data_IF_476477040381
#
_entry.id   IF_476477040381
#
_cell.length_a   1.000
_cell.length_b   1.000
_cell.length_c   1.000
_cell.angle_alpha   90.00
_cell.angle_beta   90.00
_cell.angle_gamma   90.00
#
_symmetry.space_group_name_H-M   'P 1'
#
loop_
_entity.id
_entity.type
_entity.pdbx_description
1 polymer ?
#
# COMPACT_ATOMS: atom_id res chain seq x y z
N UNK A 1 33.99 59.96 33.99
CA UNK A 1 34.81 59.94 34.01
C UNK A 1 35.65 59.68 33.16
N UNK A 2 36.14 60.33 31.96
CA UNK A 2 37.39 61.11 31.67
C UNK A 2 38.57 60.40 31.04
N UNK A 3 38.64 60.50 29.78
CA UNK A 3 40.11 61.36 29.28
C UNK A 3 40.80 60.54 28.77
N UNK A 4 42.00 59.88 28.25
CA UNK A 4 41.95 61.12 26.61
C UNK A 4 43.30 60.46 26.21
N UNK A 5 43.92 60.57 25.07
CA UNK A 5 44.82 61.03 24.27
C UNK A 5 45.60 59.93 23.86
N UNK A 6 46.80 60.27 22.75
CA UNK A 6 46.74 60.87 21.41
C UNK A 6 47.80 60.43 20.40
N UNK A 7 47.21 60.76 19.27
CA UNK A 7 48.35 60.55 18.28
C UNK A 7 49.30 60.84 18.09
N UNK A 8 50.08 62.00 17.29
CA UNK A 8 49.96 60.81 15.30
C UNK A 8 51.66 60.64 15.18
N UNK A 9 51.73 61.06 13.99
CA UNK A 9 53.02 61.15 12.93
C UNK A 9 53.46 60.47 11.94
N UNK A 10 53.55 60.56 10.64
CA UNK A 10 53.89 61.04 9.38
C UNK A 10 55.10 60.56 8.92
N UNK A 11 55.09 60.52 7.61
CA UNK A 11 55.94 60.37 6.67
C UNK A 11 56.18 59.14 6.19
N UNK A 12 56.72 58.94 4.30
CA UNK A 12 57.52 58.37 4.14
C UNK A 12 56.79 58.05 2.63
N UNK A 13 57.04 58.48 1.45
CA UNK A 13 57.13 58.76 0.20
C UNK A 13 57.77 58.16 -0.52
N UNK A 14 56.58 57.32 -1.50
CA UNK A 14 56.76 56.94 -3.02
C UNK A 14 57.24 55.28 -3.50
N UNK A 15 56.84 55.34 -4.65
CA UNK A 15 57.20 54.24 -5.88
C UNK A 15 56.77 53.01 -5.64
N UNK A 16 55.39 52.78 -5.97
CA UNK A 16 54.94 51.56 -6.77
C UNK A 16 53.96 51.41 -7.14
N UNK A 17 53.94 52.24 -8.46
CA UNK A 17 52.38 52.60 -8.93
C UNK A 17 52.61 51.78 -10.21
N UNK A 18 53.29 51.04 -10.62
CA UNK A 18 53.63 50.47 -11.96
C UNK A 18 53.49 49.00 -11.61
N UNK A 19 53.27 48.26 -10.49
CA UNK A 19 53.36 47.06 -10.28
C UNK A 19 51.95 46.45 -10.44
N UNK A 20 51.19 47.16 -10.19
CA UNK A 20 49.61 46.45 -9.35
C UNK A 20 48.58 46.38 -10.98
N UNK A 21 49.28 46.86 -12.04
CA UNK A 21 48.16 46.85 -13.02
C UNK A 21 48.19 46.17 -13.86
N UNK A 22 49.10 45.05 -13.96
CA UNK A 22 49.40 43.83 -14.70
C UNK A 22 49.58 42.61 -13.76
N UNK A 23 48.87 42.71 -12.24
CA UNK A 23 48.97 40.91 -11.42
C UNK A 23 46.81 41.41 -11.75
N UNK A 24 46.26 42.47 -11.41
CA UNK A 24 44.85 42.62 -12.04
C UNK A 24 44.16 42.38 -12.69
N UNK A 25 44.88 42.16 -14.51
CA UNK A 25 44.31 41.41 -15.55
C UNK A 25 44.58 40.21 -15.40
N UNK A 26 45.23 39.58 -14.79
CA UNK A 26 45.58 37.75 -14.56
C UNK A 26 44.99 37.51 -13.79
N UNK A 27 44.39 38.07 -12.39
CA UNK A 27 43.10 37.89 -11.79
C UNK A 27 41.57 37.58 -12.31
N UNK A 28 41.26 38.69 -13.15
CA UNK A 28 39.70 39.00 -14.08
C UNK A 28 39.58 37.66 -14.95
N UNK A 29 40.84 37.11 -15.60
CA UNK A 29 40.58 36.04 -16.48
C UNK A 29 40.42 34.49 -15.66
N UNK A 30 40.78 34.34 -14.77
CA UNK A 30 40.47 33.34 -14.28
C UNK A 30 39.14 32.78 -12.99
N UNK A 31 38.70 34.22 -12.84
CA UNK A 31 37.08 34.10 -12.37
C UNK A 31 36.38 33.52 -13.15
N UNK A 32 36.26 34.23 -14.16
CA UNK A 32 35.14 33.58 -15.51
C UNK A 32 34.93 32.27 -15.83
N UNK A 33 35.92 31.83 -15.71
CA UNK A 33 36.39 30.52 -16.09
C UNK A 33 35.48 29.53 -14.67
N UNK A 34 35.70 29.67 -13.42
CA UNK A 34 35.20 28.88 -12.25
C UNK A 34 33.65 29.33 -12.74
N UNK A 35 33.52 30.37 -12.73
CA UNK A 35 31.39 30.62 -12.67
C UNK A 35 30.90 30.14 -13.74
N UNK A 36 31.23 29.72 -14.97
CA UNK A 36 31.18 28.57 -16.06
C UNK A 36 31.07 27.25 -15.77
N UNK A 37 31.28 26.44 -15.20
CA UNK A 37 31.85 25.09 -14.45
C UNK A 37 30.77 25.10 -13.35
N UNK A 38 30.37 26.13 -12.53
CA UNK A 38 29.65 25.70 -11.56
C UNK A 38 27.87 26.27 -11.92
N UNK A 39 27.93 26.64 -13.36
CA UNK A 39 26.38 26.52 -13.88
C UNK A 39 26.09 25.61 -14.47
N UNK A 40 27.18 24.98 -15.24
CA UNK A 40 26.98 23.39 -15.89
C UNK A 40 26.57 22.30 -15.06
N UNK A 41 26.84 22.21 -13.52
CA UNK A 41 26.63 21.60 -13.07
C UNK A 41 25.01 21.81 -12.16
N UNK A 42 24.73 22.55 -12.32
CA UNK A 42 23.28 23.62 -11.76
C UNK A 42 22.10 23.26 -13.03
N UNK A 43 22.43 23.07 -14.20
CA UNK A 43 21.56 22.54 -15.31
C UNK A 43 21.35 20.82 -15.60
N UNK A 44 22.05 20.15 -14.88
CA UNK A 44 21.71 18.78 -14.97
C UNK A 44 20.36 18.59 -14.69
N UNK A 45 19.43 17.64 -15.82
CA UNK A 45 18.25 17.79 -14.93
C UNK A 45 18.11 16.96 -13.35
N UNK A 46 17.57 16.92 -12.71
CA UNK A 46 17.05 16.00 -11.75
C UNK A 46 16.86 15.10 -12.17
N UNK A 47 17.57 13.65 -12.41
CA UNK A 47 16.90 12.14 -12.90
C UNK A 47 15.75 12.01 -11.69
N UNK A 48 14.04 12.61 -12.15
CA UNK A 48 13.33 12.91 -11.57
C UNK A 48 13.23 10.99 -11.57
N UNK A 49 12.56 10.64 -10.16
CA UNK A 49 12.38 9.24 -10.30
C UNK A 49 11.32 8.79 -10.86
N UNK A 50 11.45 7.84 -11.78
CA UNK A 50 10.86 7.26 -12.21
C UNK A 50 9.59 6.38 -11.55
N UNK A 51 8.39 6.83 -11.80
CA UNK A 51 6.78 6.35 -10.63
C UNK A 51 7.05 5.12 -9.92
N UNK A 52 7.62 4.18 -11.35
CA UNK A 52 7.95 2.56 -11.15
C UNK A 52 9.06 2.36 -10.14
N UNK A 53 10.05 3.23 -10.12
CA UNK A 53 11.44 2.94 -9.39
C UNK A 53 10.61 3.83 -8.00
N UNK A 54 10.17 4.28 -7.70
CA UNK A 54 9.19 5.40 -6.58
C UNK A 54 8.44 3.61 -5.97
N UNK A 55 7.65 3.50 -6.48
CA UNK A 55 6.75 2.41 -5.63
C UNK A 55 7.45 1.50 -5.66
N UNK A 56 8.40 1.15 -6.23
CA UNK A 56 9.80 -0.25 -6.46
C UNK A 56 10.27 0.16 -4.69
N UNK A 57 10.89 0.85 -4.12
CA UNK A 57 11.30 1.54 -3.49
C UNK A 57 10.58 1.61 -1.78
N UNK A 58 9.09 1.70 -2.34
CA UNK A 58 8.36 1.60 -1.16
C UNK A 58 7.89 0.26 -0.66
N UNK A 59 7.73 -0.45 -1.93
CA UNK A 59 7.23 -1.94 -1.82
C UNK A 59 8.65 -2.77 -0.88
N UNK A 60 10.27 -2.43 -1.48
CA UNK A 60 11.30 -3.00 -0.88
C UNK A 60 11.28 -2.70 0.45
N UNK A 61 11.22 -1.70 0.89
CA UNK A 61 11.35 -0.99 2.21
C UNK A 61 10.23 -1.84 3.41
N UNK A 62 9.02 -2.00 2.69
CA UNK A 62 8.75 -3.19 3.49
C UNK A 62 8.87 -4.44 3.53
N UNK A 63 9.14 -4.96 2.71
CA UNK A 63 9.88 -6.01 2.45
C UNK A 63 11.19 -7.25 3.37
N UNK A 64 12.14 -5.47 3.36
CA UNK A 64 13.40 -5.94 3.67
C UNK A 64 13.68 -5.03 5.19
N UNK A 65 13.25 -4.26 5.28
CA UNK A 65 13.67 -3.74 6.73
C UNK A 65 12.52 -4.30 7.90
N UNK A 66 13.69 -4.11 9.30
CA UNK A 66 13.70 -4.95 10.05
C UNK A 66 12.53 -3.69 10.75
N UNK A 67 11.37 -4.01 11.37
CA UNK A 67 10.57 -2.44 12.31
C UNK A 67 9.39 -3.37 13.28
N UNK A 68 8.82 -2.68 13.91
CA UNK A 68 7.79 -3.11 15.13
C UNK A 68 7.02 -1.77 15.21
N UNK A 69 5.99 -1.67 15.41
CA UNK A 69 4.75 -0.65 15.62
C UNK A 69 3.19 -0.56 15.50
N UNK A 70 2.74 0.22 16.21
CA UNK A 70 1.36 0.05 16.42
C UNK A 70 1.13 0.61 15.22
N UNK A 71 -0.08 0.43 14.67
CA UNK A 71 -1.06 1.57 13.38
C UNK A 71 -2.02 1.23 14.11
N UNK A 72 -3.08 2.30 13.72
CA UNK A 72 -4.64 2.71 13.79
C UNK A 72 -5.22 2.60 12.24
N UNK A 73 -6.40 1.21 11.87
CA UNK A 73 -7.07 1.71 11.19
C UNK A 73 -8.25 2.89 11.33
N UNK A 74 -8.36 3.31 10.08
CA UNK A 74 -9.45 4.41 10.78
C UNK A 74 -10.26 4.38 9.95
N UNK A 75 -12.23 4.37 9.78
CA UNK A 75 -12.82 4.12 8.97
C UNK A 75 -14.34 4.54 9.68
N UNK A 76 -14.56 5.90 9.37
CA UNK A 76 -15.69 6.69 10.18
C UNK A 76 -16.04 6.94 11.11
N UNK A 77 -16.64 6.34 12.50
CA UNK A 77 -16.89 6.24 13.58
C UNK A 77 -15.99 4.98 14.60
N UNK A 78 -15.16 4.48 13.65
CA UNK A 78 -14.64 2.85 13.90
C UNK A 78 -12.56 3.02 13.64
N UNK A 79 -12.28 2.87 15.27
CA UNK A 79 -10.60 2.98 14.74
C UNK A 79 -10.06 1.85 16.03
N UNK A 80 -9.12 1.22 15.21
CA UNK A 80 -8.73 -0.42 15.49
C UNK A 80 -7.29 -0.70 15.43
N UNK A 81 -6.82 -0.60 16.86
CA UNK A 81 -5.04 -1.17 16.46
C UNK A 81 -4.62 -1.94 16.59
N UNK A 82 -3.40 -2.04 16.11
CA UNK A 82 -3.02 -3.71 15.82
C UNK A 82 -1.39 -3.08 16.01
N UNK A 83 -0.59 -4.45 16.51
CA UNK A 83 0.69 -4.12 16.60
C UNK A 83 1.14 -5.28 15.28
N UNK A 84 2.19 -4.69 14.20
CA UNK A 84 3.09 -5.27 13.68
C UNK A 84 4.84 -5.67 14.05
N UNK A 85 5.11 -6.76 13.76
CA UNK A 85 6.49 -7.11 14.32
C UNK A 85 6.46 -7.91 12.48
N UNK A 86 7.97 -6.88 12.26
CA UNK A 86 8.58 -7.67 11.09
C UNK A 86 10.08 -8.05 10.96
N UNK A 87 10.33 -9.09 10.43
CA UNK A 87 11.95 -8.92 10.61
C UNK A 87 12.50 -9.32 9.02
N UNK A 88 12.95 -9.28 8.69
CA UNK A 88 13.89 -10.28 7.07
C UNK A 88 15.33 -9.97 7.52
N UNK A 89 15.79 -11.76 7.69
CA UNK A 89 17.02 -11.97 7.63
C UNK A 89 17.73 -12.01 6.78
N UNK A 90 17.95 -11.45 5.43
CA UNK A 90 18.75 -11.66 4.33
C UNK A 90 17.66 -12.00 2.66
N UNK A 91 16.94 -13.79 3.66
CA UNK A 91 16.23 -14.52 2.20
C UNK A 91 14.89 -15.02 2.98
N UNK A 92 14.48 -14.72 4.51
CA UNK A 92 13.19 -14.73 5.19
C UNK A 92 12.53 -13.84 5.13
N UNK A 93 11.81 -13.65 5.04
CA UNK A 93 10.46 -12.56 6.00
C UNK A 93 9.72 -12.90 6.72
N UNK A 94 9.90 -12.90 7.76
CA UNK A 94 8.97 -12.72 8.87
C UNK A 94 8.16 -12.03 9.48
N UNK A 95 6.98 -12.26 9.57
CA UNK A 95 5.57 -11.37 10.72
C UNK A 95 4.81 -11.37 11.42
N UNK A 96 4.80 -11.02 12.41
CA UNK A 96 3.29 -11.23 13.21
C UNK A 96 2.74 -9.64 13.45
N UNK A 97 1.46 -9.79 13.38
CA UNK A 97 0.29 -8.91 13.63
C UNK A 97 -0.42 -9.54 14.46
N UNK A 98 -0.81 -8.38 15.23
CA UNK A 98 -1.56 -8.89 16.63
C UNK A 98 -2.59 -7.44 16.25
N UNK A 99 -4.39 -8.08 16.44
CA UNK A 99 -5.02 -6.97 16.74
C UNK A 99 -4.89 -7.01 18.34
N UNK A 100 -4.85 -5.60 18.71
CA UNK A 100 -5.31 -5.15 19.72
C UNK A 100 -6.47 -4.79 20.64
N UNK A 101 -7.57 -4.04 19.39
CA UNK A 101 -9.01 -4.30 19.83
C UNK A 101 -9.99 -5.42 19.15
N UNK A 102 -11.18 -6.04 20.02
CA UNK A 102 -11.94 -6.47 19.45
C UNK A 102 -11.52 -7.79 19.90
N UNK A 103 -11.93 -8.96 19.59
CA UNK A 103 -11.83 -10.21 19.46
C UNK A 103 -9.97 -10.86 19.26
N UNK A 104 -9.46 -11.07 20.17
CA UNK A 104 -7.67 -11.97 20.09
C UNK A 104 -7.66 -12.35 18.56
N UNK A 105 -6.94 -11.75 17.83
CA UNK A 105 -6.45 -12.52 16.85
C UNK A 105 -4.74 -12.28 16.37
N UNK A 106 -3.72 -13.41 15.88
CA UNK A 106 -2.57 -12.98 15.59
C UNK A 106 -2.71 -13.71 14.18
N UNK A 107 -2.13 -12.87 13.11
CA UNK A 107 -1.37 -13.47 11.85
C UNK A 107 0.10 -13.89 11.76
N UNK A 108 0.44 -14.85 11.66
CA UNK A 108 1.69 -14.89 11.56
C UNK A 108 1.88 -15.33 10.07
N UNK A 109 3.10 -14.45 9.89
CA UNK A 109 3.65 -14.91 8.27
C UNK A 109 5.12 -15.44 8.31
N UNK A 110 5.66 -16.30 7.65
CA UNK A 110 6.62 -16.60 6.87
C UNK A 110 6.61 -16.63 5.24
N UNK A 111 7.26 -15.91 4.82
CA UNK A 111 7.35 -15.36 3.03
C UNK A 111 5.92 -15.88 2.88
N UNK A 112 5.35 -16.50 2.10
CA UNK A 112 4.19 -17.01 1.71
C UNK A 112 2.97 -17.52 2.25
N UNK A 113 3.43 -17.95 3.86
CA UNK A 113 2.87 -18.73 4.40
C UNK A 113 2.15 -17.89 5.26
N UNK A 114 0.76 -18.22 5.38
CA UNK A 114 0.26 -17.47 6.67
C UNK A 114 -0.84 -18.38 7.49
N UNK A 115 -0.86 -18.13 8.73
CA UNK A 115 -1.62 -18.70 10.05
C UNK A 115 -2.41 -17.63 10.80
N UNK A 116 -3.25 -17.88 10.56
CA UNK A 116 -3.98 -17.08 11.38
C UNK A 116 -5.19 -17.82 12.68
N UNK A 117 -4.37 -17.34 13.72
CA UNK A 117 -4.42 -17.61 15.17
C UNK A 117 -5.85 -17.04 15.61
N UNK A 118 -6.67 -18.57 16.06
CA UNK A 118 -8.32 -17.74 16.57
C UNK A 118 -8.53 -18.27 17.92
N UNK A 119 -7.90 -18.05 18.91
CA UNK A 119 -7.82 -18.56 20.30
C UNK A 119 -9.62 -18.64 21.29
N UNK A 120 -10.14 -18.27 20.29
CA UNK A 120 -11.18 -18.43 21.16
C UNK A 120 -12.25 -19.65 20.85
N UNK A 121 -11.99 -20.24 19.45
CA UNK A 121 -11.86 -21.52 18.60
C UNK A 121 -11.37 -22.59 19.22
N UNK A 122 -9.85 -22.16 20.00
CA UNK A 122 -8.64 -23.07 19.83
C UNK A 122 -8.64 -23.63 18.30
N UNK A 123 -8.20 -22.56 16.73
CA UNK A 123 -8.47 -23.01 15.66
C UNK A 123 -7.12 -22.22 14.98
N UNK A 124 -6.26 -23.16 14.33
CA UNK A 124 -5.23 -22.26 13.53
C UNK A 124 -5.37 -22.42 11.98
N UNK A 125 -5.90 -21.40 11.26
CA UNK A 125 -6.01 -21.16 10.25
C UNK A 125 -4.95 -21.14 9.28
N UNK A 126 -4.72 -22.06 8.58
CA UNK A 126 -3.54 -22.27 7.18
C UNK A 126 -3.91 -21.69 5.82
N UNK A 127 -3.64 -20.41 5.32
CA UNK A 127 -3.83 -19.57 4.09
C UNK A 127 -2.75 -19.99 3.48
N UNK A 128 -3.25 -20.51 2.08
CA UNK A 128 -1.58 -20.13 1.09
C UNK A 128 -1.42 -19.30 0.39
N UNK A 129 -2.38 -18.09 0.46
CA UNK A 129 -2.25 -16.64 -0.36
C UNK A 129 -1.71 -15.88 0.21
N UNK A 130 -0.51 -15.02 0.46
CA UNK A 130 -0.21 -14.11 0.80
C UNK A 130 -1.48 -12.84 0.91
N UNK A 131 -2.01 -12.27 1.39
CA UNK A 131 -2.61 -11.02 1.67
C UNK A 131 -1.68 -10.32 1.74
N UNK A 132 -1.32 -9.14 1.05
CA UNK A 132 -0.11 -7.58 1.42
C UNK A 132 -1.19 -7.14 2.43
N UNK A 133 -0.87 -6.76 3.47
CA UNK A 133 -0.74 -5.85 4.20
C UNK A 133 -0.35 -4.95 4.69
N UNK A 134 -0.77 -3.60 5.45
CA UNK A 134 -0.18 -2.77 5.53
C UNK A 134 0.92 -2.59 6.68
N UNK A 135 2.25 -2.49 5.99
CA UNK A 135 2.73 -1.44 5.53
C UNK A 135 2.78 -1.76 3.97
N UNK A 136 2.74 -3.13 3.60
CA UNK A 136 3.27 -3.95 2.47
C UNK A 136 1.67 -4.01 1.20
N UNK A 137 0.70 -2.84 1.45
CA UNK A 137 -0.07 -2.88 1.09
C UNK A 137 -0.31 -2.56 -0.80
N UNK A 138 0.82 -2.41 -0.96
CA UNK A 138 0.95 -1.58 -2.34
C UNK A 138 2.21 -2.74 -3.01
N UNK A 139 1.77 -3.54 -3.95
CA UNK A 139 2.36 -3.41 -5.18
C UNK A 139 2.41 -4.87 -5.68
N UNK A 140 1.56 -5.66 -5.51
CA UNK A 140 1.74 -6.97 -6.46
C UNK A 140 2.13 -6.93 -8.24
N UNK A 141 1.60 -5.78 -8.77
CA UNK A 141 1.41 -5.37 -10.04
C UNK A 141 2.04 -3.63 -10.51
N UNK A 142 3.26 -3.52 -10.19
CA UNK A 142 3.84 -1.92 -10.16
C UNK A 142 3.48 -1.64 -11.49
N UNK A 143 3.23 -1.95 -12.61
CA UNK A 143 3.43 -2.07 -14.12
C UNK A 143 1.66 -1.55 -13.96
N UNK A 144 0.53 -2.15 -13.31
CA UNK A 144 -0.73 -2.10 -13.53
C UNK A 144 -1.34 -0.64 -12.27
N UNK A 145 -0.29 -0.21 -11.57
CA UNK A 145 -0.83 0.92 -10.69
C UNK A 145 -0.11 2.27 -11.94
N UNK A 146 0.61 1.85 -12.10
CA UNK A 146 1.30 2.99 -13.38
C UNK A 146 0.01 3.38 -14.17
N UNK A 147 0.19 2.34 -14.98
CA UNK A 147 -0.81 1.98 -15.83
C UNK A 147 -2.49 3.21 -15.88
N UNK A 148 -2.84 2.28 -14.41
CA UNK A 148 -3.96 2.97 -14.14
C UNK A 148 -4.46 4.25 -13.05
N UNK A 149 -2.92 4.66 -12.94
CA UNK A 149 -2.74 6.04 -11.63
C UNK A 149 -1.68 6.82 -12.41
N UNK A 150 -1.84 8.05 -11.81
CA UNK A 150 -1.10 8.98 -11.90
C UNK A 150 -0.28 9.28 -10.35
N UNK A 151 1.08 8.96 -10.40
CA UNK A 151 1.86 9.14 -9.20
C UNK A 151 2.42 10.33 -8.96
N UNK A 152 2.16 11.27 -8.35
CA UNK A 152 2.42 13.00 -7.67
C UNK A 152 2.73 13.29 -6.53
N UNK A 153 4.31 12.98 -6.43
CA UNK A 153 4.68 13.61 -4.87
C UNK A 153 4.82 15.06 -4.60
N UNK A 154 3.68 14.98 -3.62
CA UNK A 154 3.43 16.53 -3.39
C UNK A 154 4.98 17.20 -2.51
N UNK A 155 5.17 18.78 -2.37
CA UNK A 155 6.25 19.35 -1.64
C UNK A 155 6.07 19.12 -0.33
N UNK A 156 5.18 19.18 0.02
CA UNK A 156 4.43 18.86 1.69
C UNK A 156 5.18 18.27 2.01
N UNK A 157 5.40 18.16 3.49
CA UNK A 157 6.37 17.60 4.55
C UNK A 157 5.63 16.86 5.26
N UNK A 158 5.02 16.22 5.47
CA UNK A 158 4.60 15.50 6.73
C UNK A 158 4.97 14.94 8.08
N UNK A 159 4.01 14.34 9.28
CA UNK A 159 5.45 14.28 10.40
C UNK A 159 4.05 13.04 10.83
N UNK A 160 4.10 11.90 10.71
CA UNK A 160 3.35 10.32 11.03
C UNK A 160 4.34 9.51 12.12
N UNK A 161 3.97 9.08 13.41
CA UNK A 161 4.72 8.75 14.54
C UNK A 161 5.92 9.06 14.80
N UNK A 162 6.30 10.47 14.64
CA UNK A 162 7.62 11.27 15.07
C UNK A 162 8.45 11.05 13.90
N UNK A 163 8.50 10.80 12.83
CA UNK A 163 8.92 10.53 11.43
C UNK A 163 8.58 11.60 10.36
N UNK A 164 9.36 12.23 9.71
CA UNK A 164 9.27 12.67 8.63
C UNK A 164 8.78 12.04 7.39
N UNK A 165 7.87 11.92 6.54
CA UNK A 165 7.34 11.26 5.34
C UNK A 165 6.90 12.49 4.40
N UNK A 166 7.48 12.06 3.15
CA UNK A 166 7.12 13.04 1.81
C UNK A 166 5.36 12.26 1.71
N UNK A 167 4.38 13.40 1.13
CA UNK A 167 2.99 13.05 0.98
C UNK A 167 3.36 12.59 -0.80
N UNK A 168 2.60 11.58 -1.22
CA UNK A 168 2.46 10.97 -2.22
C UNK A 168 0.67 10.79 -2.63
N UNK A 169 0.50 11.84 -3.78
CA UNK A 169 -1.01 11.74 -4.27
C UNK A 169 -1.01 10.56 -5.28
N UNK A 170 -1.54 9.11 -5.49
CA UNK A 170 -1.91 8.51 -6.60
C UNK A 170 -3.38 8.82 -6.61
N UNK A 171 -3.05 9.49 -7.81
CA UNK A 171 -4.75 9.94 -8.31
C UNK A 171 -5.03 8.70 -9.35
N UNK A 172 -6.48 8.07 -9.45
CA UNK A 172 -6.75 7.15 -10.98
C UNK A 172 -7.00 8.23 -11.90
N UNK A 173 -6.69 7.35 -13.14
CA UNK A 173 -6.80 7.83 -14.15
C UNK A 173 -8.04 7.75 -14.41
N UNK A 174 -9.27 6.99 -14.28
CA UNK A 174 -10.71 6.74 -14.54
C UNK A 174 -11.26 7.28 -13.17
N UNK A 175 -12.71 6.89 -13.37
CA UNK A 175 -14.04 6.60 -12.31
C UNK A 175 -14.34 5.18 -11.86
N UNK A 176 -13.63 4.23 -12.28
CA UNK A 176 -13.55 2.83 -11.82
C UNK A 176 -13.33 2.77 -10.35
N UNK A 177 -12.44 3.68 -9.47
CA UNK A 177 -11.44 2.94 -8.61
C UNK A 177 -11.10 4.39 -7.54
N UNK A 178 -10.50 4.88 -6.50
CA UNK A 178 -10.42 5.33 -5.17
C UNK A 178 -9.29 5.54 -5.97
N UNK A 179 -8.61 7.18 -5.58
CA UNK A 179 -7.48 7.59 -5.22
C UNK A 179 -6.61 7.13 -3.85
N UNK A 180 -5.45 7.15 -3.64
CA UNK A 180 -4.84 7.42 -2.13
C UNK A 180 -3.97 8.22 -2.23
N UNK A 181 -3.81 8.40 -0.69
CA UNK A 181 -2.78 9.55 -0.28
C UNK A 181 -1.54 8.74 0.33
N UNK A 182 -0.59 8.63 0.12
CA UNK A 182 0.42 8.00 1.08
C UNK A 182 1.61 8.94 1.67
N UNK A 183 1.82 8.39 2.66
CA UNK A 183 2.97 9.30 3.72
C UNK A 183 4.10 8.68 3.53
N UNK A 184 4.76 8.76 2.80
CA UNK A 184 6.49 7.97 3.05
C UNK A 184 7.42 8.14 3.49
N UNK A 185 8.05 7.67 4.38
CA UNK A 185 8.97 7.92 5.68
C UNK A 185 10.28 8.17 4.34
N UNK A 186 11.11 9.75 4.91
CA UNK A 186 11.91 10.16 4.11
C UNK A 186 12.87 10.00 4.05
N UNK A 187 13.34 8.94 5.14
CA UNK A 187 15.05 8.41 5.02
C UNK A 187 14.74 6.77 4.47
N UNK A 188 13.59 6.21 4.92
CA UNK A 188 13.95 4.68 4.84
C UNK A 188 12.89 4.56 3.57
N UNK A 189 11.72 5.06 3.07
CA UNK A 189 11.00 4.87 2.25
C UNK A 189 10.00 3.63 2.64
N UNK A 190 9.95 3.28 3.82
CA UNK A 190 8.81 2.83 4.81
C UNK A 190 7.26 4.10 4.60
N UNK A 191 6.06 2.67 4.34
CA UNK A 191 5.05 3.63 3.99
C UNK A 191 4.41 3.76 5.85
N UNK A 192 4.53 5.23 6.50
CA UNK A 192 3.65 5.16 7.15
C UNK A 192 2.49 5.65 7.45
N UNK A 193 2.02 6.15 6.26
CA UNK A 193 0.22 5.95 5.97
C UNK A 193 -0.19 6.45 5.18
N UNK A 194 -1.54 5.25 4.36
CA UNK A 194 -2.24 5.58 4.09
C UNK A 194 -3.70 5.87 3.91
N UNK A 195 -4.36 6.75 3.11
CA UNK A 195 -5.67 7.40 3.06
C UNK A 195 -6.24 6.83 1.76
N UNK A 196 -7.51 6.02 1.44
CA UNK A 196 -8.32 5.86 0.48
C UNK A 196 -9.16 7.22 0.14
N UNK A 197 -8.69 7.51 -0.71
CA UNK A 197 -9.78 9.14 -1.17
C UNK A 197 -10.81 9.04 -2.21
N UNK A 198 -11.97 9.04 -1.57
CA UNK A 198 -12.96 8.88 -2.64
C UNK A 198 -13.44 10.30 -3.55
N UNK A 199 -14.29 10.57 -4.04
CA UNK A 199 -14.60 11.10 -4.62
C UNK A 199 -14.54 12.43 -4.27
N UNK A 200 -14.63 13.82 -4.43
CA UNK A 200 -14.16 15.18 -3.64
C UNK A 200 -13.29 15.15 -2.86
N UNK A 201 -12.20 14.32 -2.85
CA UNK A 201 -11.22 14.69 -1.76
C UNK A 201 -11.69 14.10 -0.93
N UNK A 202 -12.80 13.32 -0.07
CA UNK A 202 -13.58 12.48 0.68
C UNK A 202 -12.72 11.69 0.94
N UNK A 203 -12.55 11.36 2.31
CA UNK A 203 -11.56 10.42 3.12
C UNK A 203 -12.60 9.66 3.01
N UNK A 204 -12.24 7.86 2.50
CA UNK A 204 -12.78 6.50 2.77
C UNK A 204 -12.22 6.19 4.57
N UNK A 205 -11.27 6.07 4.22
CA UNK A 205 -10.52 5.06 5.21
C UNK A 205 -9.15 5.40 5.23
N UNK A 206 -8.18 5.42 6.52
CA UNK A 206 -6.84 5.46 6.63
C UNK A 206 -6.28 4.56 8.16
N UNK A 207 -5.24 4.16 7.16
CA UNK A 207 -4.26 3.56 8.46
C UNK A 207 -3.31 4.28 8.27
N UNK A 208 -2.33 4.10 9.79
CA UNK A 208 -1.65 5.40 9.79
C UNK A 208 -0.76 4.44 11.23
N UNK A 209 0.56 4.25 11.50
CA UNK A 209 1.51 3.98 12.45
C UNK A 209 1.37 5.29 13.70
N UNK A 210 0.84 5.04 14.46
CA UNK A 210 0.83 5.75 16.23
C UNK A 210 2.28 6.29 16.56
N UNK A 211 2.85 4.69 16.37
CA UNK A 211 4.51 3.86 17.12
C UNK A 211 5.57 2.79 15.88
N UNK A 212 5.92 3.40 15.66
CA UNK A 212 7.17 3.01 14.93
C UNK A 212 8.62 3.07 15.42
N UNK A 213 9.32 1.80 15.34
CA UNK A 213 10.69 1.70 15.51
C UNK A 213 11.57 1.07 14.31
N UNK A 214 12.55 1.50 13.30
CA UNK A 214 12.83 0.69 12.81
C UNK A 214 14.07 0.36 12.63
N UNK A 215 15.01 -0.67 12.06
CA UNK A 215 16.67 -1.09 12.44
C UNK A 215 16.98 -1.80 13.81
N UNK A 216 15.81 -1.96 14.63
CA UNK A 216 16.01 -2.41 15.78
C UNK A 216 16.30 -3.66 15.63
N UNK A 217 17.13 -4.39 16.55
CA UNK A 217 17.33 -5.91 16.87
C UNK A 217 15.86 -6.26 17.73
N UNK A 218 15.50 -6.80 16.78
CA UNK A 218 14.07 -7.53 17.48
C UNK A 218 14.38 -9.15 17.90
N UNK A 219 13.73 -9.39 18.79
CA UNK A 219 14.30 -11.18 19.38
C UNK A 219 12.77 -11.60 18.95
N UNK A 220 13.34 -12.95 18.30
CA UNK A 220 12.68 -13.75 17.83
C UNK A 220 11.50 -14.39 18.86
N UNK A 221 11.13 -13.71 19.99
CA UNK A 221 10.64 -14.22 20.73
C UNK A 221 8.95 -13.33 20.40
N UNK A 222 9.38 -12.18 20.09
CA UNK A 222 8.38 -11.21 19.63
C UNK A 222 7.38 -11.86 18.24
N UNK A 223 8.06 -12.95 17.97
CA UNK A 223 7.54 -13.40 16.80
C UNK A 223 7.06 -15.15 16.72
N UNK A 224 7.14 -15.43 18.37
CA UNK A 224 6.26 -16.27 18.32
C UNK A 224 4.75 -16.33 18.66
N UNK A 225 4.20 -17.17 18.60
CA UNK A 225 2.64 -16.96 19.28
C UNK A 225 2.78 -16.51 20.70
N UNK A 226 1.42 -16.25 20.80
CA UNK A 226 1.23 -15.48 22.35
C UNK A 226 0.56 -16.55 22.82
N UNK A 227 0.00 -17.56 22.17
CA UNK A 227 -0.46 -18.78 22.94
C UNK A 227 0.45 -20.35 22.73
N UNK A 228 0.07 -20.81 23.57
CA UNK A 228 0.08 -22.37 23.40
C UNK A 228 -1.04 -22.84 22.14
N UNK A 229 -0.15 -23.45 20.93
CA UNK A 229 -1.21 -23.67 20.13
C UNK A 229 -0.90 -25.57 19.59
N UNK A 230 -0.40 -26.19 20.28
CA UNK A 230 -0.05 -27.12 20.03
C UNK A 230 -1.25 -28.36 20.02
N UNK A 231 -1.81 -28.02 20.98
CA UNK A 231 -3.05 -28.57 21.20
C UNK A 231 -4.78 -28.09 19.97
N UNK A 232 -4.29 -27.01 19.83
CA UNK A 232 -5.65 -26.28 18.49
C UNK A 232 -5.53 -26.77 17.59
N UNK A 233 -6.66 -27.16 16.80
CA UNK A 233 -7.19 -27.50 15.73
C UNK A 233 -6.50 -26.96 14.61
N UNK A 234 -6.07 -27.42 13.69
CA UNK A 234 -5.38 -26.99 12.41
C UNK A 234 -6.28 -27.35 11.23
N UNK A 235 -6.85 -26.23 10.53
CA UNK A 235 -7.98 -25.82 9.74
C UNK A 235 -6.74 -25.42 8.51
N UNK A 236 -7.34 -26.40 7.62
CA UNK A 236 -6.35 -26.14 6.10
C UNK A 236 -7.55 -25.39 4.60
N UNK A 237 -7.35 -24.50 3.94
CA UNK A 237 -8.71 -24.13 3.44
C UNK A 237 -8.00 -24.85 2.49
N UNK A 238 -9.14 -25.43 1.91
CA UNK A 238 -8.89 -26.08 0.48
C UNK A 238 -9.82 -25.91 -0.59
N UNK A 239 -8.56 -25.00 -1.43
CA UNK A 239 -8.88 -24.36 -2.64
C UNK A 239 -8.24 -25.01 -4.06
N UNK A 240 -9.11 -24.78 -4.61
CA UNK A 240 -8.75 -25.68 -6.16
C UNK A 240 -9.40 -24.67 -7.23
N UNK A 241 -8.61 -24.52 -8.20
CA UNK A 241 -8.13 -23.79 -9.34
C UNK A 241 -9.46 -24.42 -10.07
N UNK A 242 -10.47 -23.78 -10.61
CA UNK A 242 -11.87 -23.60 -11.38
C UNK A 242 -11.16 -22.47 -12.98
N UNK A 243 -11.73 -23.20 -13.61
CA UNK A 243 -12.52 -22.77 -15.02
C UNK A 243 -13.80 -22.35 -14.97
N UNK A 244 -14.14 -20.97 -14.38
CA UNK A 244 -15.41 -20.16 -14.54
C UNK A 244 -16.18 -19.90 -16.08
N UNK A 245 -15.28 -19.63 -16.84
CA UNK A 245 -15.76 -19.70 -18.36
C UNK A 245 -15.90 -21.44 -18.91
N UNK A 246 -15.10 -21.87 -18.91
CA UNK A 246 -15.65 -23.38 -18.78
C UNK A 246 -17.09 -24.05 -18.25
N UNK A 247 -17.14 -23.60 -17.06
CA UNK A 247 -18.76 -23.49 -16.27
C UNK A 247 -19.80 -22.66 -16.83
N UNK A 248 -19.81 -21.91 -18.06
CA UNK A 248 -20.69 -20.59 -18.62
C UNK A 248 -20.86 -19.55 -18.23
N UNK A 249 -19.77 -19.20 -17.03
CA UNK A 249 -19.44 -17.91 -16.69
C UNK A 249 -19.29 -16.99 -17.78
N UNK A 250 -19.66 -15.71 -18.33
CA UNK A 250 -19.03 -14.82 -18.66
C UNK A 250 -18.84 -13.37 -18.19
N UNK A 251 -18.01 -13.51 -17.60
CA UNK A 251 -17.12 -12.27 -16.95
C UNK A 251 -15.78 -11.17 -17.44
N UNK A 252 -16.69 -10.50 -18.19
CA UNK A 252 -15.38 -9.16 -18.42
C UNK A 252 -15.03 -8.25 -17.33
N UNK A 253 -13.46 -8.49 -16.86
CA UNK A 253 -13.28 -7.58 -15.98
C UNK A 253 -13.16 -6.14 -16.02
N UNK A 254 -13.68 -4.73 -15.47
CA UNK A 254 -13.49 -3.96 -15.52
C UNK A 254 -12.08 -2.97 -16.36
N UNK A 255 -12.02 -2.15 -16.88
CA UNK A 255 -10.85 -1.83 -17.78
C UNK A 255 -9.88 -1.40 -16.53
N UNK A 256 -8.84 -2.13 -16.68
CA UNK A 256 -7.44 -2.00 -15.96
C UNK A 256 -7.50 -2.90 -14.74
N UNK A 257 -8.19 -4.01 -14.62
CA UNK A 257 -8.39 -4.65 -13.36
C UNK A 257 -7.69 -6.20 -14.34
N UNK A 258 -7.13 -6.84 -13.61
CA UNK A 258 -6.46 -7.99 -14.63
C UNK A 258 -7.03 -9.46 -13.10
N UNK A 259 -7.41 -11.10 -13.71
CA UNK A 259 -7.78 -11.24 -13.17
C UNK A 259 -6.74 -12.33 -12.00
N UNK A 260 -6.80 -12.61 -10.54
CA UNK A 260 -5.39 -12.58 -9.94
C UNK A 260 -5.68 -14.00 -9.50
N UNK A 261 -6.81 -14.78 -9.03
CA UNK A 261 -7.31 -15.76 -8.70
C UNK A 261 -8.95 -16.27 -9.48
N UNK A 262 -8.94 -17.50 -9.62
CA UNK A 262 -10.25 -18.51 -9.98
C UNK A 262 -10.26 -19.55 -8.80
N UNK A 263 -11.18 -19.51 -7.81
CA UNK A 263 -10.95 -20.86 -6.78
C UNK A 263 -12.82 -21.67 -6.75
N UNK A 264 -12.51 -22.54 -6.35
CA UNK A 264 -13.78 -23.71 -5.65
C UNK A 264 -13.10 -23.74 -4.17
N UNK A 265 -14.11 -23.39 -3.44
CA UNK A 265 -13.69 -23.22 -2.37
C UNK A 265 -15.04 -24.15 -1.70
N UNK A 266 -14.96 -25.13 -0.92
CA UNK A 266 -15.62 -26.02 0.60
C UNK A 266 -16.12 -25.68 1.51
N UNK A 267 -17.17 -24.69 1.59
CA UNK A 267 -17.62 -24.17 3.18
C UNK A 267 -17.92 -25.23 3.86
N UNK A 268 -18.18 -24.99 5.03
CA UNK A 268 -19.17 -26.09 5.91
C UNK A 268 -20.52 -26.43 5.48
N UNK A 269 -20.83 -27.92 5.57
CA UNK A 269 -22.10 -28.14 4.75
C UNK A 269 -21.74 -28.37 3.52
N UNK A 270 -20.75 -28.70 2.85
CA UNK A 270 -20.37 -29.08 1.08
C UNK A 270 -20.66 -27.98 1.27
N UNK A 271 -21.10 -26.92 0.47
CA UNK A 271 -21.68 -25.76 -0.07
C UNK A 271 -20.31 -25.08 -1.04
N UNK A 272 -20.48 -25.35 -2.57
CA UNK A 272 -19.56 -25.05 -3.76
C UNK A 272 -19.79 -23.49 -3.53
N UNK A 273 -18.62 -22.50 -3.11
CA UNK A 273 -18.97 -21.51 -4.06
C UNK A 273 -17.25 -21.42 -4.86
N UNK A 274 -17.40 -20.56 -5.86
CA UNK A 274 -16.33 -19.72 -6.90
C UNK A 274 -16.30 -18.62 -6.01
N UNK A 275 -15.24 -18.47 -6.71
CA UNK A 275 -14.23 -16.98 -6.36
C UNK A 275 -13.48 -16.25 -7.34
N UNK A 276 -13.88 -15.60 -7.97
CA UNK A 276 -12.74 -15.00 -8.39
C UNK A 276 -12.34 -13.86 -7.77
N UNK A 277 -11.05 -13.44 -7.82
CA UNK A 277 -10.46 -12.09 -7.38
C UNK A 277 -10.00 -11.20 -8.72
N UNK A 278 -10.06 -10.30 -8.52
CA UNK A 278 -9.50 -9.23 -9.82
C UNK A 278 -8.37 -8.23 -9.30
N UNK A 279 -7.67 -7.53 -9.69
CA UNK A 279 -6.69 -6.57 -9.15
C UNK A 279 -6.66 -5.40 -9.94
N UNK A 280 -6.21 -4.34 -9.78
CA UNK A 280 -5.39 -2.99 -10.57
C UNK A 280 -3.95 -2.75 -10.42
N UNK A 281 -3.85 -3.53 -9.36
CA UNK A 281 -1.99 -3.47 -8.45
C UNK A 281 -2.35 -2.75 -7.22
N UNK A 282 -3.31 -2.21 -6.78
CA UNK A 282 -3.63 -1.17 -5.57
C UNK A 282 -5.31 -2.08 -4.98
N UNK A 283 -6.56 -1.46 -5.71
CA UNK A 283 -7.96 -2.29 -5.62
C UNK A 283 -7.64 -3.53 -5.46
N UNK A 284 -8.95 -4.50 -4.94
CA UNK A 284 -9.28 -5.52 -5.43
C UNK A 284 -10.70 -5.85 -5.37
N UNK A 285 -11.34 -6.11 -6.09
CA UNK A 285 -12.73 -6.98 -6.69
C UNK A 285 -12.44 -8.31 -6.44
N UNK A 286 -13.45 -9.08 -5.20
CA UNK A 286 -13.61 -10.33 -5.32
C UNK A 286 -15.37 -10.10 -6.16
N UNK A 287 -15.44 -11.60 -6.69
CA UNK A 287 -17.05 -12.15 -6.98
C UNK A 287 -17.17 -13.47 -6.48
N UNK A 288 -18.39 -13.39 -5.82
CA UNK A 288 -18.37 -14.93 -5.46
C UNK A 288 -19.22 -15.25 -5.89
N UNK A 289 -19.40 -17.00 -6.26
CA UNK A 289 -20.97 -17.50 -7.23
C UNK A 289 -21.43 -18.78 -6.01
N UNK A 290 -22.59 -18.47 -5.58
CA UNK A 290 -22.99 -19.77 -4.55
C UNK A 290 -24.53 -20.41 -5.31
N UNK A 291 -24.72 -21.31 -5.16
CA UNK A 291 -25.88 -22.01 -5.97
C UNK A 291 -27.18 -20.85 -4.70
N UNK A 292 -27.93 -20.73 -5.33
CA UNK A 292 -28.97 -19.78 -4.67
C UNK A 292 -30.43 -20.98 -3.82
N UNK A 293 -30.50 -20.48 -2.51
CA UNK A 293 -31.17 -21.78 -2.13
C UNK A 293 -32.15 -20.49 -1.49
N UNK A 294 -33.63 -20.54 -1.51
CA UNK A 294 -34.75 -19.82 -1.11
C UNK A 294 -34.67 -19.47 0.69
N UNK A 295 -34.27 -20.79 1.02
CA UNK A 295 -34.17 -20.31 2.77
C UNK A 295 -33.11 -19.21 2.92
N UNK A 296 -32.28 -19.27 2.22
CA UNK A 296 -31.08 -17.93 2.57
C UNK A 296 -31.19 -16.81 1.83
N UNK A 297 -31.89 -16.66 0.82
CA UNK A 297 -31.92 -15.16 0.11
C UNK A 297 -32.44 -14.40 0.93
N UNK A 298 -32.99 -14.53 2.52
CA UNK A 298 -33.84 -13.18 3.08
C UNK A 298 -32.73 -12.45 3.56
N UNK A 299 -30.94 -12.68 4.01
CA UNK A 299 -30.33 -12.48 4.69
C UNK A 299 -29.18 -12.07 3.41
N UNK A 300 -29.52 -12.05 2.40
CA UNK A 300 -28.44 -11.46 1.57
C UNK A 300 -28.59 -10.14 0.61
N UNK A 301 -28.27 -9.37 0.80
CA UNK A 301 -28.36 -8.01 0.31
C UNK A 301 -28.69 -7.57 -1.21
N UNK A 302 -29.39 -7.41 -2.22
CA UNK A 302 -29.92 -7.54 -3.13
C UNK A 302 -29.17 -5.99 -3.51
N UNK A 303 -29.04 -5.85 -4.54
CA UNK A 303 -28.16 -4.74 -5.09
C UNK A 303 -27.57 -4.17 -4.14
N UNK A 304 -27.10 -2.65 -4.16
CA UNK A 304 -26.08 -2.55 -3.50
C UNK A 304 -26.24 -2.35 -2.30
N UNK A 305 -24.89 -2.62 -1.49
CA UNK A 305 -24.66 -2.19 0.12
C UNK A 305 -23.67 -2.14 0.10
N UNK A 306 -23.20 -1.54 1.95
CA UNK A 306 -21.94 -1.13 2.43
C UNK A 306 -21.78 -1.59 3.83
N UNK A 307 -19.74 -2.12 3.81
CA UNK A 307 -20.02 -2.96 5.31
C UNK A 307 -18.33 -2.16 5.16
N UNK A 308 -18.46 -1.00 6.07
CA UNK A 308 -17.21 -0.39 6.33
C UNK A 308 -16.78 0.39 5.03
N UNK A 309 -15.50 0.06 4.90
CA UNK A 309 -14.79 1.18 3.11
C UNK A 309 -14.94 -0.32 2.32
N UNK A 310 -15.69 -1.42 2.41
CA UNK A 310 -16.13 -2.00 1.41
C UNK A 310 -17.53 -2.30 0.70
N UNK A 311 -17.54 -1.65 -0.35
CA UNK A 311 -18.66 -1.72 -1.35
C UNK A 311 -19.54 -3.05 -1.88
N UNK A 312 -20.38 -3.12 -2.03
CA UNK A 312 -21.11 -4.58 -2.42
C UNK A 312 -22.35 -4.52 -3.38
N UNK A 313 -22.78 -5.54 -4.15
CA UNK A 313 -23.56 -5.94 -5.54
C UNK A 313 -23.62 -6.70 -5.30
N UNK A 314 -24.73 -7.36 -4.96
CA UNK A 314 -25.64 -8.61 -4.94
C UNK A 314 -26.86 -8.90 -5.70
N UNK A 315 -26.64 -9.56 -6.79
CA UNK A 315 -27.72 -10.22 -7.61
C UNK A 315 -27.69 -11.84 -7.91
N UNK A 316 -29.20 -11.79 -8.08
CA UNK A 316 -29.40 -13.38 -8.81
C UNK A 316 -29.38 -13.29 -10.51
N UNK A 317 -28.31 -14.42 -10.71
CA UNK A 317 -28.00 -14.93 -12.29
C UNK A 317 -28.53 -16.14 -12.44
N UNK A 318 -29.34 -16.62 -13.30
CA UNK A 318 -30.23 -17.97 -12.94
C UNK A 318 -30.77 -19.01 -11.91
N UNK A 319 -30.16 -20.34 -11.58
CA UNK A 319 -30.10 -20.51 -10.13
C UNK A 319 -28.99 -20.04 -8.80
N UNK A 320 -28.13 -19.06 -9.47
CA UNK A 320 -27.23 -19.08 -8.88
C UNK A 320 -27.43 -17.18 -8.01
N UNK A 321 -26.98 -17.22 -6.74
CA UNK A 321 -26.28 -15.85 -6.10
C UNK A 321 -24.78 -15.56 -6.63
N UNK A 322 -25.18 -14.19 -6.98
CA UNK A 322 -23.53 -13.43 -7.37
C UNK A 322 -23.38 -12.07 -6.51
N UNK A 323 -22.29 -12.25 -5.23
CA UNK A 323 -21.74 -11.06 -4.70
C UNK A 323 -20.38 -10.30 -5.81
N UNK A 324 -20.37 -9.18 -5.80
CA UNK A 324 -19.55 -8.49 -6.18
C UNK A 324 -18.84 -7.38 -5.41
N UNK A 325 -17.92 -7.30 -4.70
CA UNK A 325 -17.75 -6.77 -3.23
C UNK A 325 -15.88 -6.26 -3.84
N UNK A 326 -15.39 -4.93 -2.84
CA UNK A 326 -14.28 -4.54 -3.12
C UNK A 326 -14.47 -3.26 -2.55
N UNK A 327 -13.11 -2.76 -2.40
CA UNK A 327 -12.68 -0.91 -2.10
C UNK A 327 -13.10 -0.18 -3.44
N UNK A 328 -13.87 -0.22 -4.05
CA UNK A 328 -14.26 0.84 -5.15
C UNK A 328 -15.66 0.92 -4.90
N UNK A 329 -15.41 2.03 -5.79
CA UNK A 329 -16.58 3.49 -5.95
C UNK A 329 -17.98 1.91 -6.59
N UNK A 330 -19.13 2.29 -5.41
CA UNK A 330 -20.09 1.18 -5.94
C UNK A 330 -20.71 1.14 -7.10
N UNK A 331 -21.14 2.16 -7.75
CA UNK A 331 -21.51 2.52 -9.52
C UNK A 331 -20.42 1.53 -10.51
N UNK A 332 -18.78 1.11 -9.92
CA UNK A 332 -18.73 0.49 -10.64
C UNK A 332 -18.68 -1.40 -10.16
N UNK A 333 -19.16 -1.27 -8.93
CA UNK A 333 -20.05 -3.02 -9.16
C UNK A 333 -21.38 -3.56 -9.32
N UNK A 334 -21.74 -1.83 -9.25
CA UNK A 334 -23.15 -2.44 -9.93
C UNK A 334 -22.96 -2.36 -11.48
N UNK A 335 -22.24 -1.42 -12.19
CA UNK A 335 -22.24 -1.75 -13.40
C UNK A 335 -21.58 -3.18 -14.07
N UNK A 336 -20.35 -3.54 -13.30
CA UNK A 336 -20.05 -4.50 -13.20
C UNK A 336 -20.57 -6.06 -13.12
N UNK A 337 -21.29 -6.30 -11.91
CA UNK A 337 -22.46 -6.87 -11.44
C UNK A 337 -23.33 -7.41 -12.73
N UNK A 338 -24.03 -6.45 -13.32
CA UNK A 338 -25.05 -6.14 -14.52
C UNK A 338 -24.34 -6.68 -15.67
N UNK A 339 -23.20 -6.71 -16.26
CA UNK A 339 -22.59 -7.20 -17.31
C UNK A 339 -22.31 -8.60 -17.03
N UNK A 340 -22.18 -9.54 -15.78
CA UNK A 340 -22.32 -10.57 -16.06
C UNK A 340 -22.80 -11.58 -16.20
N UNK A 341 -23.15 -12.80 -17.12
CA UNK A 341 -23.67 -13.39 -17.58
C UNK A 341 -23.44 -14.75 -17.52
N UNK A 342 -24.35 -15.79 -17.40
CA UNK A 342 -24.58 -17.25 -16.87
C UNK A 342 -24.97 -17.75 -18.16
N UNK A 343 -24.43 -18.56 -19.26
CA UNK A 343 -24.26 -19.19 -20.65
C UNK A 343 -24.35 -20.59 -20.06
N UNK A 344 -25.08 -21.82 -19.70
CA UNK A 344 -24.76 -23.04 -19.84
C UNK A 344 -24.47 -23.73 -20.93
N UNK A 345 -23.48 -24.85 -21.30
CA UNK A 345 -23.94 -25.44 -22.77
C UNK A 345 -22.84 -24.64 -23.97
N UNK A 346 -22.80 -23.59 -24.21
CA UNK A 346 -21.66 -23.25 -25.11
C UNK A 346 -20.09 -22.99 -24.80
N UNK A 347 -19.56 -24.44 -25.35
CA UNK A 347 -18.81 -24.14 -24.90
C UNK A 347 -17.64 -23.57 -26.14
N UNK A 348 -17.43 -22.72 -25.85
CA UNK A 348 -16.55 -22.04 -27.19
C UNK A 348 -16.06 -23.14 -28.14
N UNK A 349 -16.21 -23.47 -29.40
CA UNK A 349 -15.56 -24.15 -30.69
C UNK A 349 -13.83 -23.41 -30.81
#
# INVERSE_FOLDING_TARGET
MSMNHSGPVLFGRGLGFIKAVFTALLYMLSVSAVSAQTQVLQNLPSLEESDSTLLLRIQNAARTLNYRGVFAYHQGGLIEASLITHVYDGKNETEKLELLDGPAREYLRKNDRVQSLIPEDNVVMLEKQRVDRFPGLLLSNIQAVVANYSIRPASQMMRVAGRTCQVIDVVPKDTLRYGYRLCVDNETRLLLRVQTVGDGGRLIEQVSFTQLSIGSDIPETLLAPSWSIADWKVVETQETMVDLQGLGWRIQAPAGYGVISQTQQFFAEKKRVHQMGLSDGLSTISIFIEPYLNERSDYKPLGAAQIGSVNLYGVKIANFWLTVLGEVPASTLEKFAQSIQYMPGQSLK
#
